data_IF_654884348758
#
_entry.id   IF_654884348758
#
_cell.length_a   1.000
_cell.length_b   1.000
_cell.length_c   1.000
_cell.angle_alpha   90.00
_cell.angle_beta   90.00
_cell.angle_gamma   90.00
#
_symmetry.space_group_name_H-M   'P 1'
#
loop_
_entity.id
_entity.type
_entity.pdbx_description
1 polymer ?
#
# COMPACT_ATOMS: atom_id res chain seq x y z
N UNK A 1 -13.26 8.32 -1.25
CA UNK A 1 -13.63 6.78 -1.50
C UNK A 1 -12.37 5.93 -0.85
N UNK A 2 -12.36 5.16 -0.13
CA UNK A 2 -11.33 4.17 0.60
C UNK A 2 -11.79 3.15 0.56
N UNK A 3 -10.61 2.28 0.02
CA UNK A 3 -10.91 1.12 -0.57
C UNK A 3 -10.25 -0.03 0.18
N UNK A 4 -10.12 -0.82 0.79
CA UNK A 4 -9.46 -1.86 1.58
C UNK A 4 -8.84 -3.13 0.84
N UNK A 5 -8.24 -3.10 0.79
CA UNK A 5 -7.70 -4.27 -0.34
C UNK A 5 -6.24 -5.21 0.13
N UNK A 6 -5.47 -6.31 0.81
CA UNK A 6 -4.13 -7.08 0.66
C UNK A 6 -3.86 -7.18 -0.91
N UNK A 7 -4.14 -6.35 -2.01
CA UNK A 7 -4.07 -6.85 -3.52
C UNK A 7 -2.30 -7.04 -3.62
N UNK A 8 -1.87 -8.62 -3.56
CA UNK A 8 -0.45 -8.61 -3.45
C UNK A 8 -0.08 -8.23 -5.26
N UNK A 9 -1.37 -8.42 -6.19
CA UNK A 9 -0.63 -8.31 -7.76
C UNK A 9 -1.38 -7.27 -8.18
N UNK A 10 -0.57 -5.73 -8.75
CA UNK A 10 -1.18 -4.91 -9.11
C UNK A 10 -1.65 -4.89 -10.65
N UNK A 11 -0.89 -5.92 -11.11
CA UNK A 11 -1.24 -6.29 -12.95
C UNK A 11 -2.70 -7.54 -12.91
N UNK A 12 -2.84 -8.34 -11.63
CA UNK A 12 -4.45 -8.88 -11.67
C UNK A 12 -4.98 -7.88 -11.14
N UNK A 13 -5.25 -6.64 -10.78
CA UNK A 13 -6.20 -5.66 -9.91
C UNK A 13 -6.28 -4.29 -11.12
N UNK A 14 -5.13 -4.63 -12.01
CA UNK A 14 -5.21 -3.05 -13.22
C UNK A 14 -6.88 -2.79 -13.70
N UNK A 15 -7.80 -3.59 -13.76
CA UNK A 15 -8.86 -3.30 -14.26
C UNK A 15 -9.45 -2.73 -13.58
N UNK A 16 -9.23 -3.16 -11.95
CA UNK A 16 -10.71 -2.38 -10.69
C UNK A 16 -10.08 -1.17 -10.56
N UNK A 17 -8.95 -0.54 -10.77
CA UNK A 17 -7.76 0.25 -10.34
C UNK A 17 -8.01 1.06 -12.03
N UNK A 18 -8.06 0.88 -12.97
CA UNK A 18 -8.64 1.39 -14.36
C UNK A 18 -9.66 2.41 -14.04
N UNK A 19 -10.61 1.16 -13.77
CA UNK A 19 -12.18 2.22 -12.93
C UNK A 19 -12.31 3.32 -11.99
N UNK A 20 -11.26 2.45 -11.06
CA UNK A 20 -11.05 3.49 -9.76
C UNK A 20 -11.04 4.51 -9.92
N UNK A 21 -9.71 5.39 -10.85
CA UNK A 21 -8.75 5.99 -11.50
C UNK A 21 -10.18 6.93 -11.92
N UNK A 22 -11.18 6.60 -12.75
CA UNK A 22 -12.13 8.23 -13.22
C UNK A 22 -12.93 8.44 -11.98
N UNK A 23 -12.62 7.64 -10.84
CA UNK A 23 -13.38 8.77 -10.11
C UNK A 23 -12.58 10.07 -9.31
N UNK A 24 -10.85 9.50 -9.14
CA UNK A 24 -9.66 10.16 -9.16
C UNK A 24 -10.55 12.06 -9.17
N UNK A 25 -10.75 12.31 -10.38
CA UNK A 25 -11.24 13.52 -10.70
C UNK A 25 -12.24 14.45 -10.04
N UNK A 26 -13.02 13.61 -9.48
CA UNK A 26 -14.15 14.10 -8.41
C UNK A 26 -14.32 13.99 -6.93
N UNK A 27 -13.47 13.08 -6.77
CA UNK A 27 -13.18 12.20 -5.08
C UNK A 27 -12.00 12.31 -4.85
N UNK A 28 -11.48 12.39 -3.75
CA UNK A 28 -10.41 11.72 -2.84
C UNK A 28 -10.64 10.07 -2.71
N UNK A 29 -9.53 9.32 -3.63
CA UNK A 29 -9.46 7.99 -3.34
C UNK A 29 -8.51 7.68 -2.63
N UNK A 30 -8.72 6.59 -1.84
CA UNK A 30 -7.55 6.04 -1.02
C UNK A 30 -7.65 4.85 -1.20
N UNK A 31 -6.28 4.25 -1.47
CA UNK A 31 -6.17 2.49 -0.86
C UNK A 31 -5.56 2.26 -0.01
N UNK A 32 -6.62 1.51 0.78
CA UNK A 32 -5.52 1.58 2.22
C UNK A 32 -5.21 -0.39 1.85
N UNK A 33 -3.35 -0.63 1.80
CA UNK A 33 -2.71 -1.68 1.47
C UNK A 33 -2.63 -2.77 3.39
N UNK A 34 -3.57 -3.50 3.70
CA UNK A 34 -3.65 -3.71 5.06
C UNK A 34 -1.97 -4.43 4.79
N UNK A 35 -1.04 -3.84 5.65
CA UNK A 35 0.23 -4.91 5.66
C UNK A 35 0.20 -5.78 6.42
N UNK A 36 1.32 -7.12 6.16
CA UNK A 36 1.56 -8.56 7.08
C UNK A 36 2.17 -8.58 7.91
N UNK A 37 2.14 -8.03 9.47
CA UNK A 37 2.90 -8.09 10.02
C UNK A 37 4.33 -9.12 10.53
N UNK A 38 3.70 -10.33 9.63
CA UNK A 38 4.85 -11.55 9.49
C UNK A 38 6.03 -11.14 8.22
N UNK A 39 5.82 -10.08 7.36
CA UNK A 39 6.23 -10.20 6.52
C UNK A 39 7.53 -8.88 7.01
N UNK A 40 6.56 -8.17 7.56
CA UNK A 40 7.67 -6.94 8.67
C UNK A 40 8.60 -7.43 9.39
N UNK A 41 7.81 -8.59 10.29
CA UNK A 41 9.00 -8.87 11.30
C UNK A 41 10.15 -10.04 10.73
N UNK A 42 10.01 -11.26 9.16
CA UNK A 42 10.65 -11.55 8.59
C UNK A 42 11.27 -10.12 7.90
N UNK A 43 11.77 -9.12 7.82
CA UNK A 43 12.45 -8.20 7.07
C UNK A 43 13.30 -7.67 8.37
N UNK A 44 12.81 -7.76 9.71
CA UNK A 44 13.63 -7.23 10.62
C UNK A 44 14.57 -7.62 11.55
N UNK A 45 14.12 -9.12 11.23
CA UNK A 45 14.91 -9.85 11.76
C UNK A 45 16.41 -10.35 11.34
N UNK A 46 17.64 -10.60 12.06
CA UNK A 46 18.59 -11.37 11.69
C UNK A 46 18.50 -12.95 11.31
N UNK A 47 18.84 -13.35 10.22
CA UNK A 47 19.08 -14.63 10.26
C UNK A 47 19.74 -15.48 11.00
N UNK A 48 19.10 -16.66 11.33
CA UNK A 48 20.09 -17.38 12.02
C UNK A 48 20.65 -18.67 11.65
N UNK A 49 19.58 -19.32 10.85
CA UNK A 49 19.45 -20.08 9.63
C UNK A 49 19.32 -20.17 8.35
N UNK A 50 19.98 -21.20 7.61
CA UNK A 50 19.30 -21.06 5.72
C UNK A 50 18.21 -21.09 5.52
N UNK A 51 17.52 -21.60 6.62
CA UNK A 51 15.78 -21.19 6.32
C UNK A 51 15.70 -20.12 6.74
N UNK A 52 15.53 -18.95 7.90
CA UNK A 52 15.46 -17.80 8.48
C UNK A 52 15.62 -16.94 7.23
N UNK A 53 16.79 -17.22 6.39
CA UNK A 53 17.65 -16.53 4.87
C UNK A 53 16.76 -16.75 3.82
N UNK A 54 16.24 -17.79 3.80
CA UNK A 54 15.70 -18.33 2.69
C UNK A 54 13.95 -17.34 2.92
N UNK A 55 13.44 -16.95 3.89
CA UNK A 55 12.13 -16.65 4.29
C UNK A 55 12.37 -15.11 4.43
N UNK A 56 13.48 -14.67 4.56
CA UNK A 56 13.75 -13.07 4.39
C UNK A 56 13.93 -12.81 3.29
N UNK A 57 14.78 -13.70 2.22
CA UNK A 57 14.74 -13.35 0.38
C UNK A 57 13.63 -13.31 0.06
N UNK A 58 12.37 -14.01 0.47
CA UNK A 58 11.13 -14.42 -0.32
C UNK A 58 10.42 -12.98 0.48
N UNK A 59 10.24 -12.47 1.63
CA UNK A 59 9.44 -11.62 2.36
C UNK A 59 10.31 -10.16 1.50
N UNK A 60 11.38 -9.85 1.29
CA UNK A 60 12.42 -9.08 0.55
C UNK A 60 11.52 -8.69 -1.04
N UNK A 61 11.38 -9.69 -1.70
CA UNK A 61 10.63 -9.56 -2.91
C UNK A 61 9.50 -9.09 -2.99
N UNK A 62 8.69 -10.20 -1.75
CA UNK A 62 7.46 -9.66 -1.56
C UNK A 62 7.31 -8.70 -1.21
N UNK A 63 8.39 -7.09 -0.92
CA UNK A 63 8.29 -6.12 -0.62
C UNK A 63 8.61 -5.56 -1.21
N UNK A 64 9.33 -5.43 -2.30
CA UNK A 64 10.07 -5.10 -3.40
C UNK A 64 8.77 -4.91 -4.30
N UNK A 65 7.63 -5.79 -4.92
CA UNK A 65 6.42 -5.99 -5.70
C UNK A 65 5.36 -5.10 -4.75
N UNK A 66 4.99 -4.87 -3.25
CA UNK A 66 4.46 -3.71 -2.90
C UNK A 66 4.49 -2.40 -3.58
N UNK A 67 6.05 -2.18 -3.06
CA UNK A 67 6.44 -1.12 -3.19
C UNK A 67 6.12 -0.28 -4.78
N UNK A 68 6.47 -1.47 -5.83
CA UNK A 68 6.12 -1.17 -7.12
C UNK A 68 4.38 -1.06 -7.39
N UNK A 69 3.41 -2.04 -6.46
CA UNK A 69 2.34 -1.61 -7.12
C UNK A 69 1.68 -0.31 -6.34
N UNK A 70 1.96 0.33 -5.24
CA UNK A 70 2.14 1.55 -4.52
C UNK A 70 2.32 2.71 -5.03
N UNK A 71 3.50 2.67 -5.68
CA UNK A 71 4.14 3.30 -7.07
C UNK A 71 3.54 3.26 -8.30
N UNK A 72 3.18 2.61 -8.60
CA UNK A 72 2.15 2.61 -9.91
C UNK A 72 0.41 3.24 -9.50
N UNK A 73 -0.11 2.90 -8.79
CA UNK A 73 -1.04 3.81 -7.92
C UNK A 73 -1.01 5.14 -7.75
N UNK A 74 0.07 5.51 -7.03
CA UNK A 74 0.45 6.60 -6.67
C UNK A 74 0.83 7.72 -7.80
N UNK A 75 1.18 7.14 -8.86
CA UNK A 75 1.11 7.90 -10.51
C UNK A 75 0.20 7.53 -11.25
N UNK A 76 -0.63 7.09 -11.02
CA UNK A 76 -2.26 7.20 -11.41
C UNK A 76 -3.11 8.32 -10.07
N UNK A 77 -2.38 8.94 -9.40
CA UNK A 77 -3.58 9.82 -8.42
C UNK A 77 -4.17 9.10 -7.31
N UNK A 78 -3.73 8.16 -7.09
CA UNK A 78 -4.63 7.53 -5.85
C UNK A 78 -3.46 7.47 -4.70
N UNK A 79 -4.21 7.43 -4.09
CA UNK A 79 -3.82 7.85 -2.34
C UNK A 79 -3.19 6.87 -1.75
N UNK A 80 -1.94 6.07 -1.42
CA UNK A 80 -1.92 4.66 -1.05
C UNK A 80 -1.47 5.39 0.42
N UNK A 81 -1.75 3.46 1.35
CA UNK A 81 -1.88 3.85 2.83
C UNK A 81 -1.26 2.64 3.09
N UNK A 82 -0.19 2.27 3.02
CA UNK A 82 0.36 0.80 3.12
C UNK A 82 1.29 1.17 4.94
N UNK A 83 0.68 0.52 6.09
CA UNK A 83 0.82 0.96 7.32
C UNK A 83 0.70 -0.27 8.29
N UNK A 84 1.21 -0.58 9.35
CA UNK A 84 0.91 -1.57 10.30
C UNK A 84 -1.07 -1.55 10.37
N UNK A 85 -1.56 -2.33 10.98
CA UNK A 85 -3.14 -2.17 10.88
C UNK A 85 -3.38 -0.98 12.31
N UNK A 86 -2.54 -0.97 13.61
CA UNK A 86 -2.36 -0.14 14.36
C UNK A 86 -2.17 1.30 13.99
N UNK A 87 -1.57 1.70 12.70
CA UNK A 87 -1.28 2.99 12.59
C UNK A 87 -1.79 3.73 11.81
N UNK A 88 -2.67 2.50 10.68
CA UNK A 88 -3.81 2.63 9.84
C UNK A 88 -4.43 4.21 10.02
N UNK A 89 -5.00 4.07 11.27
CA UNK A 89 -6.45 5.05 11.65
C UNK A 89 -5.54 6.66 11.60
N UNK A 90 -4.68 6.76 12.07
CA UNK A 90 -3.49 7.66 12.10
C UNK A 90 -3.10 8.35 10.87
N UNK A 91 -2.76 7.49 10.17
CA UNK A 91 -2.29 7.76 8.80
C UNK A 91 -3.45 7.92 8.14
N UNK A 92 -4.20 7.57 7.63
CA UNK A 92 -6.10 7.82 7.15
C UNK A 92 -6.33 9.38 6.97
N UNK A 93 -5.98 9.48 8.50
CA UNK A 93 -6.07 10.80 8.62
C UNK A 93 -5.63 11.76 8.37
N UNK A 94 -4.23 12.01 8.33
CA UNK A 94 -3.47 12.80 7.77
C UNK A 94 -3.05 12.58 6.17
N UNK A 95 -3.67 11.59 5.73
CA UNK A 95 -3.55 11.47 4.09
C UNK A 95 -5.18 12.55 3.37
N UNK A 96 -6.01 12.14 4.43
CA UNK A 96 -7.35 12.78 4.08
C UNK A 96 -7.35 14.30 4.29
N UNK A 97 -6.52 14.72 5.16
CA UNK A 97 -6.49 16.37 5.43
C UNK A 97 -5.34 16.84 4.48
N UNK A 98 -3.86 16.35 4.15
CA UNK A 98 -3.02 16.54 3.29
C UNK A 98 -3.97 17.05 1.86
N UNK A 99 -4.82 15.82 1.39
CA UNK A 99 -5.49 16.05 0.20
C UNK A 99 -6.35 17.16 0.30
N UNK A 100 -6.88 17.49 1.41
CA UNK A 100 -8.29 18.45 1.59
C UNK A 100 -7.56 20.22 1.50
N UNK A 101 -6.30 20.07 2.15
CA UNK A 101 -5.51 20.87 2.26
C UNK A 101 -4.89 21.14 0.73
N UNK A 102 -4.40 20.42 -0.23
CA UNK A 102 -4.12 20.84 -1.55
C UNK A 102 -5.34 21.07 -2.43
N UNK A 103 -6.57 21.18 -2.06
CA UNK A 103 -7.60 21.28 -2.91
C UNK A 103 -8.58 22.60 -1.82
N UNK A 104 -7.80 23.10 -1.35
CA UNK A 104 -8.49 24.34 -0.07
C UNK A 104 -7.92 25.67 -0.96
N UNK A 105 -7.16 25.94 -1.61
CA UNK A 105 -7.04 26.80 -2.59
C UNK A 105 -7.34 26.67 -3.96
#
# INVERSE_FOLDING_TARGET
>A
VIFFTDMFDPVASASVLANVAVLVPRHLVVCVLMNDEAIASALQTVPATAEDAYRASVAASLGAERRKAAAMLEARGIAVIDVPAADLTVSLINAYIDVKARNLL
#
